data_IF_040590719558
#
_entry.id   IF_040590719558
#
_cell.length_a   1.000
_cell.length_b   1.000
_cell.length_c   1.000
_cell.angle_alpha   90.00
_cell.angle_beta   90.00
_cell.angle_gamma   90.00
#
_symmetry.space_group_name_H-M   'P 1'
#
loop_
_entity.id
_entity.type
_entity.pdbx_description
1 polymer ?
#
# COMPACT_ATOMS: atom_id res chain seq x y z
N UNK A 1 -27.75 5.70 8.31
CA UNK A 1 -27.14 4.97 7.34
C UNK A 1 -26.59 5.55 6.85
N UNK A 2 -24.76 5.99 6.98
CA UNK A 2 -24.24 6.36 5.74
C UNK A 2 -24.07 5.49 5.20
N UNK A 3 -24.17 6.02 3.43
CA UNK A 3 -24.40 5.51 2.48
C UNK A 3 -22.80 5.51 1.84
N UNK A 4 -21.43 4.75 1.80
CA UNK A 4 -19.84 5.26 1.88
C UNK A 4 -20.02 5.77 0.17
N UNK A 5 -19.66 6.57 -0.40
CA UNK A 5 -20.23 7.09 -1.61
C UNK A 5 -18.89 6.92 -2.00
N UNK A 6 -18.95 5.66 -3.08
CA UNK A 6 -17.71 4.78 -3.72
C UNK A 6 -18.48 5.21 -5.31
N UNK A 7 -17.09 6.69 -5.62
CA UNK A 7 -17.18 6.41 -7.49
C UNK A 7 -15.53 6.32 -7.56
N UNK A 8 -15.05 5.56 -8.74
CA UNK A 8 -15.21 5.36 -9.68
C UNK A 8 -14.56 4.03 -10.13
N UNK A 9 -15.13 3.46 -10.76
CA UNK A 9 -14.06 2.14 -12.13
C UNK A 9 -13.71 2.27 -13.19
N UNK A 10 -12.86 2.80 -13.40
CA UNK A 10 -12.04 3.37 -14.55
C UNK A 10 -11.31 2.36 -14.69
N UNK A 11 -12.17 1.43 -16.09
CA UNK A 11 -10.92 0.75 -16.92
C UNK A 11 -10.39 1.51 -17.88
N UNK A 12 -9.55 0.62 -18.09
CA UNK A 12 -7.79 1.51 -18.97
C UNK A 12 -6.59 1.32 -18.06
N UNK A 13 -5.79 0.63 -18.69
CA UNK A 13 -4.32 0.13 -18.10
C UNK A 13 -4.31 0.67 -16.61
N UNK A 14 -4.97 0.53 -15.34
CA UNK A 14 -4.63 1.77 -14.35
C UNK A 14 -3.01 1.17 -13.78
N UNK A 15 -2.75 2.77 -13.96
CA UNK A 15 -1.13 3.15 -14.01
C UNK A 15 -1.31 3.28 -12.40
N UNK A 16 -0.63 3.05 -11.35
CA UNK A 16 -0.41 3.92 -9.74
C UNK A 16 0.01 4.69 -10.62
N UNK A 17 -0.95 5.75 -10.04
CA UNK A 17 -0.82 7.32 -9.40
C UNK A 17 0.33 7.81 -9.20
N UNK A 18 1.09 8.51 -8.71
CA UNK A 18 2.86 9.12 -8.17
C UNK A 18 1.51 9.96 -6.60
N UNK A 19 2.21 9.21 -5.46
CA UNK A 19 1.61 9.78 -4.40
C UNK A 19 1.81 11.74 -4.72
N UNK A 20 0.74 12.11 -3.41
CA UNK A 20 0.91 13.19 -3.36
C UNK A 20 0.15 13.67 -2.02
N UNK A 21 0.03 14.76 -1.49
CA UNK A 21 -0.83 14.98 -0.08
C UNK A 21 -2.17 15.00 -0.49
N UNK A 22 -2.96 14.59 0.78
CA UNK A 22 -4.21 14.59 0.46
C UNK A 22 -4.92 12.93 -0.80
N UNK A 23 -3.88 12.41 -1.09
CA UNK A 23 -4.62 10.94 -1.87
C UNK A 23 -4.37 10.00 -1.42
N UNK A 24 -5.20 9.35 -0.95
CA UNK A 24 -5.50 7.72 -0.16
C UNK A 24 -5.17 6.48 -1.35
N UNK A 25 -4.78 5.88 -0.25
CA UNK A 25 -5.13 4.19 -0.89
C UNK A 25 -6.02 3.97 -1.65
N UNK A 26 -7.33 4.46 -1.45
CA UNK A 26 -8.36 4.33 -2.14
C UNK A 26 -8.17 4.79 -4.11
N UNK A 27 -7.46 5.38 -4.34
CA UNK A 27 -6.76 5.78 -5.54
C UNK A 27 -6.08 4.90 -6.45
N UNK A 28 -5.75 3.58 -5.67
CA UNK A 28 -4.73 2.79 -6.11
C UNK A 28 -5.87 1.54 -6.88
N UNK A 29 -5.22 0.29 -7.63
CA UNK A 29 -5.74 -0.41 -8.00
C UNK A 29 -5.89 -1.77 -6.65
N UNK A 30 -6.73 -2.42 -6.48
CA UNK A 30 -7.05 -3.11 -5.53
C UNK A 30 -5.82 -3.87 -4.88
N UNK A 31 -5.12 -4.42 -5.26
CA UNK A 31 -3.51 -4.80 -5.20
C UNK A 31 -2.65 -4.11 -4.91
N UNK A 32 -3.04 -3.19 -5.17
CA UNK A 32 -1.73 -1.99 -4.48
C UNK A 32 -2.19 -1.70 -3.24
N UNK A 33 -3.43 -1.27 -3.25
CA UNK A 33 -3.76 -0.57 -2.19
C UNK A 33 -4.20 -1.53 -0.93
N UNK A 34 -4.19 -2.75 -1.00
CA UNK A 34 -3.85 -3.72 0.03
C UNK A 34 -2.67 -4.05 0.52
N UNK A 35 -1.46 -3.66 -0.58
CA UNK A 35 -0.08 -3.66 0.08
C UNK A 35 0.20 -2.40 0.80
N UNK A 36 -0.39 -1.52 0.29
CA UNK A 36 -0.10 -0.02 1.29
C UNK A 36 -0.99 -0.26 2.71
N UNK A 37 -2.21 -0.67 2.55
CA UNK A 37 -2.90 -0.45 4.13
C UNK A 37 -1.95 -1.97 5.34
N UNK A 38 -1.79 -3.10 4.67
CA UNK A 38 -0.73 -3.97 4.74
C UNK A 38 0.22 -3.28 5.53
N UNK A 39 1.39 -2.44 5.10
CA UNK A 39 2.09 -1.85 5.18
C UNK A 39 1.86 -0.31 6.29
N UNK A 40 0.96 0.55 6.21
CA UNK A 40 0.41 1.26 6.82
C UNK A 40 0.22 0.83 8.40
N UNK A 41 -0.62 -0.34 8.38
CA UNK A 41 -1.14 -0.98 9.71
C UNK A 41 0.33 -1.20 10.60
N UNK A 42 1.40 -1.88 10.13
CA UNK A 42 2.41 -2.14 10.45
C UNK A 42 3.61 -0.79 11.26
N UNK A 43 3.90 -1.21 12.78
CA UNK A 43 4.53 -0.71 13.16
C UNK A 43 5.96 -0.07 12.74
N UNK A 44 6.69 -1.43 11.48
CA UNK A 44 8.14 -1.77 11.96
C UNK A 44 8.07 -1.81 9.68
N UNK A 45 9.14 -1.61 9.39
CA UNK A 45 9.40 -2.03 7.60
C UNK A 45 9.33 -3.06 7.57
N UNK A 46 8.05 -3.55 6.56
CA UNK A 46 7.95 -4.81 6.26
C UNK A 46 8.64 -5.86 5.01
N UNK A 47 9.00 -6.68 4.87
CA UNK A 47 9.68 -7.99 3.91
C UNK A 47 8.51 -8.18 3.02
N UNK A 48 8.68 -8.40 1.61
CA UNK A 48 7.60 -9.15 1.03
C UNK A 48 7.00 -10.05 1.41
N UNK A 49 7.61 -10.66 1.71
CA UNK A 49 7.35 -12.34 2.47
C UNK A 49 6.46 -11.99 3.60
N UNK A 50 6.15 -11.12 4.48
CA UNK A 50 5.95 -10.74 5.56
C UNK A 50 4.13 -10.09 4.96
N UNK A 51 4.53 -9.36 3.71
CA UNK A 51 3.34 -8.88 3.06
C UNK A 51 2.40 -9.96 2.31
N UNK A 52 3.27 -10.56 1.54
CA UNK A 52 2.23 -11.54 1.17
C UNK A 52 1.32 -12.33 1.34
N UNK A 53 1.16 -12.90 2.69
CA UNK A 53 -0.04 -14.12 3.27
C UNK A 53 -1.08 -13.18 3.99
N UNK A 54 -0.09 -11.63 3.95
CA UNK A 54 -1.59 -10.62 4.85
C UNK A 54 -2.22 -10.00 3.73
N UNK A 55 -2.14 -10.31 1.87
CA UNK A 55 -2.62 -9.69 1.09
C UNK A 55 -3.70 -11.05 0.77
N UNK A 56 -3.62 -11.86 1.70
CA UNK A 56 -4.45 -13.22 0.97
C UNK A 56 -3.47 -14.29 0.16
N UNK A 57 -2.33 -13.88 -0.03
CA UNK A 57 -1.70 -14.73 -1.16
C UNK A 57 -0.70 -15.71 -0.50
N UNK A 58 -0.71 -17.04 -1.39
CA UNK A 58 0.13 -18.33 -0.39
C UNK A 58 1.64 -17.38 -0.47
N UNK A 59 2.51 -17.59 0.30
CA UNK A 59 3.92 -17.26 0.54
C UNK A 59 4.76 -18.25 -0.47
N UNK A 60 4.69 -18.83 -1.46
CA UNK A 60 5.66 -18.72 -2.55
C UNK A 60 6.54 -18.14 -3.40
N UNK A 61 7.66 -18.82 -3.31
CA UNK A 61 8.71 -17.69 -4.63
C UNK A 61 7.98 -16.89 -5.44
N UNK A 62 7.70 -17.36 -6.42
CA UNK A 62 6.55 -16.74 -7.09
C UNK A 62 5.56 -15.36 -6.79
N UNK A 63 4.67 -15.68 -6.06
CA UNK A 63 4.09 -14.35 -5.51
C UNK A 63 4.87 -13.38 -4.55
N UNK A 64 5.87 -14.28 -4.08
CA UNK A 64 7.22 -13.32 -3.33
C UNK A 64 7.69 -12.30 -4.13
N UNK A 65 8.06 -12.78 -5.43
CA UNK A 65 8.95 -12.03 -6.37
C UNK A 65 8.27 -10.93 -7.20
N UNK A 66 6.78 -11.60 -7.38
CA UNK A 66 5.59 -10.45 -7.84
C UNK A 66 5.36 -10.04 -7.13
N UNK A 67 5.18 -9.67 -6.08
CA UNK A 67 4.99 -8.73 -4.60
C UNK A 67 5.95 -7.85 -4.61
N UNK A 68 7.26 -8.13 -4.75
CA UNK A 68 8.30 -7.29 -4.49
C UNK A 68 8.57 -5.97 -5.66
N UNK A 69 8.06 -6.72 -7.15
CA UNK A 69 8.02 -5.91 -8.36
C UNK A 69 6.91 -4.63 -7.80
N UNK A 70 5.32 -5.17 -7.71
CA UNK A 70 4.60 -4.19 -7.25
C UNK A 70 5.12 -3.33 -6.03
N UNK A 71 5.71 -3.42 -5.05
CA UNK A 71 6.49 -3.00 -3.94
C UNK A 71 7.42 -2.03 -4.55
N UNK A 72 8.22 -2.08 -5.27
CA UNK A 72 9.07 -0.77 -5.98
C UNK A 72 8.43 -0.49 -7.04
N UNK A 73 7.54 -0.48 -7.74
CA UNK A 73 6.22 0.07 -8.22
C UNK A 73 6.06 1.24 -7.24
N UNK A 74 5.43 0.86 -6.32
CA UNK A 74 4.89 1.70 -5.18
C UNK A 74 6.05 2.72 -4.68
N UNK A 75 6.99 2.21 -4.54
CA UNK A 75 8.65 2.80 -4.17
C UNK A 75 8.81 3.99 -5.12
N UNK A 76 9.11 3.38 -6.62
CA UNK A 76 8.91 4.61 -7.24
C UNK A 76 7.82 6.02 -7.61
N UNK A 77 6.66 5.50 -7.28
CA UNK A 77 5.49 6.31 -7.14
C UNK A 77 5.69 6.97 -6.01
N UNK A 78 6.50 6.99 -5.17
CA UNK A 78 6.48 7.64 -4.04
C UNK A 78 5.21 7.32 -2.45
N UNK A 79 4.57 6.10 -2.81
CA UNK A 79 3.92 5.38 -1.52
C UNK A 79 4.53 4.72 -0.36
N UNK A 80 5.61 4.22 -1.04
CA UNK A 80 6.19 3.58 -0.14
C UNK A 80 7.39 3.43 0.10
N UNK A 81 8.36 3.47 1.03
CA UNK A 81 9.40 4.11 0.91
C UNK A 81 10.57 2.90 0.81
N UNK A 82 11.48 2.05 0.61
CA UNK A 82 12.83 1.21 0.94
C UNK A 82 14.14 1.80 1.40
N UNK A 83 14.21 1.62 2.81
CA UNK A 83 15.47 2.53 3.20
C UNK A 83 16.89 1.73 3.27
N UNK A 84 16.07 0.18 3.73
CA UNK A 84 17.02 -0.86 3.28
C UNK A 84 16.30 -1.64 2.76
N UNK A 85 17.21 -2.83 1.67
CA UNK A 85 16.95 -3.33 0.70
C UNK A 85 16.06 -4.91 0.93
N UNK A 86 14.79 -4.37 0.28
CA UNK A 86 13.53 -5.38 0.52
C UNK A 86 12.88 -5.38 1.87
N UNK A 87 13.22 -4.35 2.62
CA UNK A 87 11.93 -3.74 3.62
C UNK A 87 11.18 -1.88 3.03
N UNK A 88 10.22 -2.42 3.27
CA UNK A 88 9.64 -1.54 3.00
C UNK A 88 8.31 -0.82 3.49
N UNK A 89 8.52 0.55 4.10
CA UNK A 89 7.99 1.33 4.95
C UNK A 89 6.74 1.80 4.37
N UNK A 90 5.77 2.83 5.04
CA UNK A 90 5.39 3.74 4.92
C UNK A 90 5.87 5.24 4.20
N UNK A 91 5.84 5.79 3.08
CA UNK A 91 6.67 7.09 2.77
C UNK A 91 6.24 8.26 3.62
N UNK A 92 4.98 8.36 3.86
CA UNK A 92 4.23 9.15 3.80
C UNK A 92 2.92 8.69 5.12
N UNK A 93 3.52 8.34 6.31
CA UNK A 93 2.70 8.45 7.52
C UNK A 93 1.75 9.29 7.51
N UNK A 94 0.12 9.02 6.71
CA UNK A 94 -0.79 9.75 7.19
C UNK A 94 -1.30 10.05 8.38
N UNK A 95 -0.91 10.96 8.92
CA UNK A 95 -0.82 11.35 10.47
C UNK A 95 -1.97 11.80 10.79
N UNK A 96 -2.68 10.13 10.76
CA UNK A 96 -4.31 10.11 11.56
C UNK A 96 -4.22 9.15 12.84
N UNK A 97 -3.65 10.18 13.82
CA UNK A 97 -3.86 9.30 15.09
C UNK A 97 -3.00 10.26 16.42
N UNK A 98 -3.95 11.46 16.19
CA UNK A 98 -3.25 12.27 17.19
C UNK A 98 -4.73 13.30 17.63
N UNK A 99 -6.09 12.48 17.56
CA UNK A 99 -6.80 13.44 18.16
C UNK A 99 -7.54 12.74 19.52
N UNK A 100 -6.69 12.50 20.39
CA UNK A 100 -6.95 11.77 21.63
C UNK A 100 -7.51 12.94 22.29
N UNK A 101 -8.83 12.91 23.01
CA UNK A 101 -9.44 13.88 23.58
C UNK A 101 -9.13 13.34 24.81
N UNK A 102 -9.22 14.69 26.41
CA UNK A 102 -10.13 14.86 26.87
C UNK A 102 -10.41 16.20 27.09
#
# INVERSE_FOLDING_TARGET
>A
ASVAEQPVRVVGAIMVPHWREGLSADALPDVYRDIVEVVADASTPMQAKQIVPRIGLPAVTAKIEGTRGKLKRLVERGWLTEDQPGLFALAHRTAEAGGGTP
#
